data_IF_290704041161
#
_entry.id   IF_290704041161
#
_cell.length_a   1.000
_cell.length_b   1.000
_cell.length_c   1.000
_cell.angle_alpha   90.00
_cell.angle_beta   90.00
_cell.angle_gamma   90.00
#
_symmetry.space_group_name_H-M   'P 1'
#
loop_
_entity.id
_entity.type
_entity.pdbx_description
1 polymer ?
#
# COMPACT_ATOMS: atom_id res chain seq x y z
N UNK A 1 11.91 -12.36 1.00
CA UNK A 1 10.84 -12.57 1.96
C UNK A 1 10.08 -13.50 1.29
N UNK A 2 9.52 -14.68 1.43
CA UNK A 2 8.70 -15.75 0.29
C UNK A 2 7.47 -14.94 0.12
N UNK A 3 7.35 -14.46 -0.81
CA UNK A 3 5.99 -14.63 -1.25
C UNK A 3 5.70 -12.44 -1.49
N UNK A 4 7.05 -12.09 -1.27
CA UNK A 4 6.65 -10.21 -1.33
C UNK A 4 7.89 -9.57 -2.03
N UNK A 5 7.68 -8.90 -2.89
CA UNK A 5 8.47 -8.71 -4.05
C UNK A 5 8.32 -7.13 -4.29
N UNK A 6 9.56 -6.28 -4.25
CA UNK A 6 9.61 -4.89 -4.62
C UNK A 6 10.64 -4.67 -5.50
N UNK A 7 10.17 -4.42 -6.98
CA UNK A 7 10.99 -3.47 -7.94
C UNK A 7 10.62 -2.29 -8.17
N UNK A 8 11.80 -1.50 -8.59
CA UNK A 8 11.67 -0.21 -8.73
C UNK A 8 12.75 0.13 -9.75
N UNK A 9 12.52 0.66 -10.43
CA UNK A 9 12.39 1.00 -11.73
C UNK A 9 12.72 2.77 -12.33
N UNK A 10 14.05 3.25 -12.72
CA UNK A 10 14.35 4.50 -12.61
C UNK A 10 14.42 4.81 -14.52
N UNK A 11 13.93 5.75 -15.01
CA UNK A 11 14.31 6.37 -16.73
C UNK A 11 15.64 6.39 -16.52
N UNK A 12 16.58 5.68 -17.52
CA UNK A 12 18.15 5.71 -18.06
C UNK A 12 18.59 7.34 -17.82
N UNK A 13 17.36 8.50 -18.24
CA UNK A 13 17.82 9.46 -18.13
C UNK A 13 18.17 10.32 -16.77
N UNK A 14 17.45 9.63 -15.98
CA UNK A 14 17.97 10.21 -14.48
C UNK A 14 18.96 9.25 -13.91
N UNK A 15 19.34 8.16 -14.09
CA UNK A 15 20.18 7.39 -13.18
C UNK A 15 21.28 7.88 -12.63
N UNK A 16 21.89 9.09 -12.87
CA UNK A 16 23.07 9.85 -12.57
C UNK A 16 22.63 10.16 -11.24
N UNK A 17 21.42 10.95 -11.09
CA UNK A 17 20.93 11.63 -9.76
C UNK A 17 20.50 10.12 -8.35
N UNK A 18 20.64 9.04 -8.96
CA UNK A 18 20.41 7.79 -7.85
C UNK A 18 21.55 7.58 -7.11
N UNK A 19 21.27 7.59 -5.74
CA UNK A 19 22.34 7.47 -5.04
C UNK A 19 22.02 6.95 -3.62
N UNK A 20 22.31 6.56 -2.83
CA UNK A 20 22.42 5.92 -1.40
C UNK A 20 20.83 4.91 -1.41
N UNK A 21 21.51 4.12 -2.22
CA UNK A 21 20.40 3.20 -1.94
C UNK A 21 20.37 0.83 -1.55
N UNK A 22 19.12 1.64 -0.25
CA UNK A 22 19.34 0.82 0.45
C UNK A 22 18.20 -0.14 0.79
N UNK A 23 18.39 -1.32 1.38
CA UNK A 23 17.19 -2.30 1.27
C UNK A 23 17.10 -3.08 2.20
N UNK A 24 15.70 -3.24 2.80
CA UNK A 24 15.29 -4.08 4.24
C UNK A 24 14.18 -5.18 4.37
N UNK A 25 14.10 -5.67 4.87
CA UNK A 25 12.91 -7.16 4.86
C UNK A 25 12.32 -6.96 6.36
N UNK A 26 11.56 -6.88 7.03
CA UNK A 26 10.82 -7.46 8.24
C UNK A 26 9.94 -8.64 7.89
N UNK A 27 10.05 -9.37 8.93
CA UNK A 27 9.49 -10.30 8.86
C UNK A 27 8.69 -10.51 9.72
N UNK A 28 6.90 -11.09 9.68
CA UNK A 28 6.07 -10.79 10.76
C UNK A 28 5.32 -12.16 11.09
N UNK A 29 5.60 -13.07 10.18
CA UNK A 29 5.17 -14.43 10.71
C UNK A 29 5.56 -15.64 11.31
N UNK A 30 4.24 -15.65 12.69
CA UNK A 30 4.69 -16.18 13.68
C UNK A 30 5.62 -15.79 14.78
N UNK A 31 5.25 -14.52 15.05
CA UNK A 31 6.04 -13.62 15.57
C UNK A 31 7.93 -13.43 15.02
N UNK A 32 7.76 -13.19 14.23
CA UNK A 32 9.29 -12.93 13.11
C UNK A 32 10.10 -14.06 12.94
N UNK A 33 9.51 -15.40 13.50
CA UNK A 33 10.45 -16.46 13.14
C UNK A 33 10.59 -17.22 11.44
N UNK A 34 8.79 -17.36 11.31
CA UNK A 34 8.61 -18.06 10.22
C UNK A 34 7.30 -17.91 9.54
N UNK A 35 7.57 -17.72 8.41
CA UNK A 35 6.03 -16.94 7.72
C UNK A 35 6.18 -16.35 6.28
N UNK A 36 5.38 -16.08 5.46
CA UNK A 36 5.35 -15.35 4.09
C UNK A 36 4.58 -13.81 4.34
N UNK A 37 4.81 -13.43 5.16
CA UNK A 37 4.12 -12.04 5.87
C UNK A 37 4.79 -11.52 6.17
N UNK A 38 5.04 -9.90 6.25
CA UNK A 38 6.01 -9.22 6.91
C UNK A 38 5.68 -7.82 5.03
N UNK A 39 7.13 -7.48 5.37
CA UNK A 39 7.22 -6.32 4.22
C UNK A 39 8.47 -6.28 3.78
N UNK A 40 9.15 -5.89 2.28
CA UNK A 40 10.13 -5.18 1.79
C UNK A 40 9.78 -3.73 1.72
N UNK A 41 11.22 -3.19 2.15
CA UNK A 41 11.43 -1.36 2.58
C UNK A 41 12.89 -0.97 1.19
N UNK A 42 12.36 -0.60 0.13
CA UNK A 42 13.89 -0.02 -0.52
C UNK A 42 13.69 1.71 -0.39
N UNK A 43 14.88 2.18 0.30
CA UNK A 43 15.15 3.53 0.47
C UNK A 43 15.83 3.90 -0.65
N UNK A 44 16.18 5.33 -1.31
CA UNK A 44 17.35 5.91 -1.86
C UNK A 44 17.43 7.37 -1.55
N UNK A 45 18.33 8.37 -2.87
CA UNK A 45 18.17 9.89 -2.55
C UNK A 45 18.02 9.68 -4.53
N UNK A 46 17.08 10.35 -4.56
CA UNK A 46 17.12 11.14 -6.27
C UNK A 46 16.60 12.09 -6.43
N UNK A 47 17.73 13.38 -7.25
CA UNK A 47 17.62 14.65 -6.99
C UNK A 47 17.92 15.57 -5.54
N UNK A 48 18.80 14.97 -4.47
CA UNK A 48 18.88 15.40 -3.19
C UNK A 48 17.81 14.77 -2.20
N UNK A 49 16.19 14.52 -3.00
CA UNK A 49 15.28 14.29 -2.39
C UNK A 49 15.01 12.15 -1.67
N UNK A 50 15.06 12.47 -0.60
CA UNK A 50 14.87 11.20 -0.12
C UNK A 50 13.74 10.30 -0.39
N UNK A 51 13.74 9.36 -0.88
CA UNK A 51 12.77 8.03 -1.05
C UNK A 51 12.65 6.71 -0.71
N UNK A 52 11.09 6.75 0.33
CA UNK A 52 11.25 5.13 0.98
C UNK A 52 9.94 4.53 0.44
N UNK A 53 10.05 3.56 -0.41
CA UNK A 53 8.82 2.50 -0.46
C UNK A 53 8.69 1.71 0.51
N UNK A 54 7.69 0.98 1.21
CA UNK A 54 7.53 0.04 1.90
C UNK A 54 6.50 -1.02 0.66
N UNK A 55 6.66 -2.31 0.98
CA UNK A 55 5.53 -3.06 0.48
C UNK A 55 5.65 -4.58 1.14
N UNK A 56 4.21 -4.35 1.76
CA UNK A 56 4.06 -5.29 2.84
C UNK A 56 2.68 -6.60 2.39
N UNK A 57 2.64 -7.41 2.82
CA UNK A 57 1.50 -8.54 3.10
C UNK A 57 1.27 -8.78 4.43
N UNK A 58 0.19 -8.22 4.80
CA UNK A 58 -0.06 -8.44 6.19
C UNK A 58 -1.09 -9.72 6.48
N UNK A 59 -1.50 -10.23 7.79
CA UNK A 59 -2.08 -10.93 8.19
C UNK A 59 -3.75 -10.74 7.57
N UNK A 60 -4.04 -12.00 6.55
CA UNK A 60 -5.49 -11.99 6.27
C UNK A 60 -6.31 -12.60 6.98
N UNK A 61 -7.46 -12.85 6.11
CA UNK A 61 -9.12 -13.21 7.28
C UNK A 61 -9.42 -12.40 7.97
N UNK A 62 -10.76 -12.42 8.58
CA UNK A 62 -11.48 -11.58 9.16
C UNK A 62 -10.96 -11.61 10.20
N UNK A 63 -10.78 -12.52 11.38
CA UNK A 63 -10.18 -12.25 12.23
C UNK A 63 -8.66 -11.67 12.60
N UNK A 64 -7.62 -11.16 11.63
CA UNK A 64 -6.85 -11.26 11.69
C UNK A 64 -6.37 -9.37 12.39
N UNK A 65 -7.51 -8.97 12.17
CA UNK A 65 -6.94 -7.33 12.36
C UNK A 65 -6.30 -6.45 13.61
N UNK A 66 -6.17 -7.87 14.52
CA UNK A 66 -5.39 -7.17 15.86
C UNK A 66 -3.72 -7.26 15.12
N UNK A 67 -3.42 -8.44 14.70
CA UNK A 67 -2.46 -8.73 13.95
C UNK A 67 -1.62 -8.30 13.37
N UNK A 68 -2.73 -7.89 11.81
CA UNK A 68 -2.26 -6.44 11.06
C UNK A 68 -2.12 -5.38 11.86
N UNK A 69 -2.73 -4.41 13.23
CA UNK A 69 -1.94 -3.65 13.41
C UNK A 69 -0.85 -3.75 14.14
N UNK A 70 -0.33 -5.29 15.02
CA UNK A 70 0.52 -5.47 15.00
C UNK A 70 1.30 -5.33 14.24
N UNK A 71 1.33 -5.99 13.31
CA UNK A 71 2.18 -6.06 12.04
C UNK A 71 2.58 -4.70 11.94
N UNK A 72 1.69 -3.76 11.49
CA UNK A 72 1.99 -2.26 11.19
C UNK A 72 3.11 -2.18 11.70
N UNK A 73 2.77 -1.46 13.12
CA UNK A 73 3.64 -1.02 13.92
C UNK A 73 5.41 -1.36 13.82
N UNK A 74 5.37 -3.06 14.18
CA UNK A 74 6.30 -3.61 13.74
C UNK A 74 7.04 -2.71 12.75
N UNK A 75 6.14 -3.37 11.68
CA UNK A 75 6.76 -2.30 9.90
C UNK A 75 7.42 -0.96 10.28
N UNK A 76 6.37 0.37 10.94
CA UNK A 76 6.70 1.09 10.65
C UNK A 76 7.85 1.45 11.75
N UNK A 77 8.33 1.12 13.47
CA UNK A 77 9.51 0.77 14.25
C UNK A 77 10.80 0.58 13.36
N UNK A 78 10.69 -0.48 12.35
CA UNK A 78 11.69 -1.21 11.54
C UNK A 78 12.05 0.35 10.75
N UNK A 79 11.20 0.74 10.25
CA UNK A 79 11.25 1.94 8.74
C UNK A 79 12.19 2.88 9.51
N UNK A 80 11.34 3.82 10.75
CA UNK A 80 11.75 4.54 11.58
C UNK A 80 13.27 4.41 11.86
N UNK A 81 13.38 3.00 12.69
CA UNK A 81 14.70 2.79 13.19
C UNK A 81 15.82 2.75 11.94
N UNK A 82 15.55 2.41 10.85
CA UNK A 82 16.27 2.34 9.59
C UNK A 82 16.82 3.98 8.62
N UNK A 83 15.56 4.79 9.44
CA UNK A 83 15.76 5.40 8.32
C UNK A 83 16.33 7.33 9.39
N UNK A 84 17.51 6.95 9.22
CA UNK A 84 18.47 8.31 10.18
C UNK A 84 17.98 9.69 9.78
N UNK A 85 18.02 9.69 8.28
CA UNK A 85 17.32 10.84 8.08
C UNK A 85 15.80 10.92 7.45
N UNK A 86 15.40 12.54 7.84
CA UNK A 86 13.99 12.27 7.70
C UNK A 86 13.58 12.43 5.69
N UNK A 87 12.92 11.08 5.74
CA UNK A 87 12.11 11.29 4.05
C UNK A 87 11.15 12.21 3.72
N UNK A 88 12.07 12.58 2.57
CA UNK A 88 10.72 13.31 1.40
C UNK A 88 9.51 12.67 0.87
N UNK A 89 9.64 11.64 0.73
CA UNK A 89 8.57 11.22 -0.10
C UNK A 89 8.60 9.11 0.54
N UNK A 90 7.48 9.56 1.25
CA UNK A 90 7.23 8.33 1.53
C UNK A 90 5.62 7.55 1.03
N UNK A 91 6.11 5.99 0.65
CA UNK A 91 4.69 5.01 -0.20
C UNK A 91 4.94 4.06 0.61
N UNK A 92 3.60 3.21 1.14
CA UNK A 92 2.98 2.65 1.65
C UNK A 92 2.10 1.41 0.81
N UNK A 93 2.73 -0.12 0.49
CA UNK A 93 2.09 -0.27 -0.71
C UNK A 93 1.38 -1.77 -0.63
N UNK A 94 1.22 -2.40 -0.97
CA UNK A 94 0.62 -4.03 -1.19
C UNK A 94 -0.79 -4.29 -0.09
N UNK A 95 -0.76 -5.79 -0.11
CA UNK A 95 -1.84 -6.47 0.54
C UNK A 95 -1.85 -6.41 1.77
N UNK A 96 -2.44 -5.34 1.76
CA UNK A 96 -2.47 -4.33 3.67
C UNK A 96 -4.05 -5.71 4.45
N UNK A 97 -4.70 -6.41 3.72
CA UNK A 97 -5.48 -7.46 4.07
C UNK A 97 -6.39 -7.15 4.99
N UNK A 98 -6.56 -5.42 5.04
CA UNK A 98 -8.24 -4.53 5.99
C UNK A 98 -9.35 -5.57 5.25
N UNK A 99 -10.10 -5.58 6.27
CA UNK A 99 -11.56 -6.06 5.92
C UNK A 99 -12.67 -5.23 5.82
N UNK A 100 -14.01 -5.75 5.66
CA UNK A 100 -14.95 -4.61 5.89
C UNK A 100 -14.97 -5.16 7.52
N UNK A 101 -15.09 -4.19 8.48
CA UNK A 101 -15.64 -3.95 9.92
C UNK A 101 -16.91 -4.56 10.29
N UNK A 102 -17.63 -3.97 9.06
CA UNK A 102 -19.37 -4.90 9.80
C UNK A 102 -19.19 -6.01 9.53
N UNK A 103 -19.48 -6.92 10.46
CA UNK A 103 -19.77 -8.38 10.01
C UNK A 103 -20.70 -8.56 9.88
N UNK A 104 -21.84 -8.04 10.32
CA UNK A 104 -23.46 -8.26 9.65
C UNK A 104 -23.43 -8.27 8.93
N UNK A 105 -22.96 -7.53 7.53
CA UNK A 105 -22.33 -7.81 5.87
C UNK A 105 -22.18 -8.49 5.69
N UNK A 106 -23.18 -9.28 5.28
CA UNK A 106 -22.61 -10.80 4.73
C UNK A 106 -21.89 -10.88 3.25
N UNK A 107 -20.91 -11.38 2.61
CA UNK A 107 -20.41 -11.33 1.21
C UNK A 107 -21.53 -11.67 0.07
N UNK A 108 -23.06 -11.88 0.23
CA UNK A 108 -23.73 -11.59 -0.52
C UNK A 108 -24.26 -10.35 -0.71
N UNK A 109 -24.45 -9.68 0.27
CA UNK A 109 -25.31 -8.50 0.50
C UNK A 109 -23.91 -7.10 0.00
N UNK A 110 -22.65 -7.61 0.38
CA UNK A 110 -21.34 -6.23 -0.07
C UNK A 110 -21.70 -6.54 -1.96
N UNK A 111 -21.53 -7.78 -2.56
CA UNK A 111 -21.86 -7.53 -3.97
C UNK A 111 -22.87 -7.20 -4.09
N UNK A 112 -24.07 -7.13 -3.60
CA UNK A 112 -25.40 -6.82 -4.28
C UNK A 112 -25.21 -5.10 -4.23
N UNK A 113 -24.53 -4.65 -3.16
CA UNK A 113 -24.27 -3.09 -2.83
C UNK A 113 -23.36 -2.64 -3.92
N UNK A 114 -22.28 -3.22 -4.29
CA UNK A 114 -21.20 -2.82 -4.91
C UNK A 114 -21.74 -2.86 -6.58
N UNK A 115 -22.38 -4.32 -6.81
CA UNK A 115 -23.28 -4.21 -8.19
C UNK A 115 -24.34 -3.18 -8.20
N UNK A 116 -25.15 -2.33 -7.54
CA UNK A 116 -26.04 -1.36 -7.82
C UNK A 116 -24.78 0.16 -7.51
N UNK A 117 -23.96 0.20 -7.38
CA UNK A 117 -23.11 1.36 -7.34
C UNK A 117 -22.91 1.83 -5.72
N UNK A 118 -23.41 1.14 -4.94
CA UNK A 118 -23.39 1.67 -3.56
C UNK A 118 -22.43 0.78 -2.53
N UNK A 119 -21.32 1.15 -3.60
CA UNK A 119 -19.63 0.63 -3.00
C UNK A 119 -19.33 1.90 -1.85
N UNK A 120 -19.52 2.59 -1.61
CA UNK A 120 -19.23 3.92 -0.95
C UNK A 120 -19.82 3.64 0.43
N UNK A 121 -20.72 3.19 0.68
CA UNK A 121 -21.35 2.69 1.97
C UNK A 121 -20.77 1.39 2.59
N UNK A 122 -20.17 0.33 1.57
CA UNK A 122 -19.26 -0.21 1.81
C UNK A 122 -17.87 -0.02 2.93
N UNK A 123 -17.21 0.80 1.70
CA UNK A 123 -16.00 1.59 1.96
C UNK A 123 -16.01 2.33 3.44
N UNK A 124 -17.25 2.78 3.96
CA UNK A 124 -17.26 3.54 5.13
C UNK A 124 -16.95 2.61 6.48
N UNK A 125 -17.11 1.16 5.64
CA UNK A 125 -17.37 0.13 6.70
C UNK A 125 -15.68 0.08 6.93
N UNK A 126 -14.88 -0.16 6.08
CA UNK A 126 -13.40 -0.21 5.97
C UNK A 126 -12.65 -1.06 7.33
N UNK A 127 -12.43 -1.20 7.35
CA UNK A 127 -11.38 -1.33 8.62
C UNK A 127 -10.29 -0.66 8.79
N UNK A 128 -9.31 -0.55 7.86
CA UNK A 128 -8.31 0.65 7.35
C UNK A 128 -8.86 1.99 7.52
N UNK A 129 -9.45 2.46 6.97
CA UNK A 129 -9.60 3.71 7.04
C UNK A 129 -10.51 4.25 8.57
N UNK A 130 -11.33 3.36 8.95
CA UNK A 130 -11.89 3.73 10.50
C UNK A 130 -10.83 3.67 11.30
N UNK A 131 -9.69 2.84 11.25
CA UNK A 131 -8.32 3.03 12.16
C UNK A 131 -7.76 4.12 11.64
N UNK A 132 -7.87 4.88 10.23
CA UNK A 132 -7.45 5.69 10.28
C UNK A 132 -7.40 7.04 10.09
N UNK A 133 -9.28 6.97 10.66
CA UNK A 133 -9.66 8.32 11.05
C UNK A 133 -10.19 8.30 12.50
N UNK A 134 -9.78 7.29 13.22
CA UNK A 134 -9.15 7.65 14.52
C UNK A 134 -8.18 7.40 14.91
N UNK A 135 -6.93 7.54 14.11
CA UNK A 135 -5.73 7.58 14.44
C UNK A 135 -4.96 6.37 15.13
N UNK A 136 -5.58 5.41 15.35
CA UNK A 136 -4.76 4.25 15.85
C UNK A 136 -3.35 3.93 14.75
N UNK A 137 -3.37 3.44 13.55
CA UNK A 137 -2.55 3.16 12.59
C UNK A 137 -2.93 4.26 11.81
N UNK A 138 -1.03 4.37 10.95
CA UNK A 138 -0.85 5.29 10.23
C UNK A 138 -1.15 6.98 10.19
N UNK A 139 -0.63 7.46 11.65
CA UNK A 139 -1.07 8.76 11.77
C UNK A 139 -0.16 9.69 10.50
N UNK A 140 -0.53 10.45 10.40
CA UNK A 140 0.32 11.38 9.59
C UNK A 140 0.44 11.02 7.80
N UNK A 141 -0.27 9.31 7.67
CA UNK A 141 -0.28 9.58 6.25
C UNK A 141 -1.56 9.83 5.89
N UNK A 142 -1.75 9.70 4.41
CA UNK A 142 -2.83 9.81 3.67
C UNK A 142 -2.89 8.88 2.81
N UNK A 143 -4.49 8.51 2.02
CA UNK A 143 -4.60 7.49 0.88
C UNK A 143 -5.29 8.27 0.25
N UNK A 144 -5.23 8.44 -1.30
CA UNK A 144 -6.20 8.94 -2.16
C UNK A 144 -7.68 8.16 -2.25
N UNK A 145 -8.32 9.00 -2.69
CA UNK A 145 -10.08 8.74 -2.61
C UNK A 145 -10.07 7.50 -3.90
N UNK A 146 -10.50 6.63 -2.61
CA UNK A 146 -10.73 5.28 -3.35
C UNK A 146 -12.55 5.63 -4.36
N UNK A 147 -12.42 4.99 -5.92
CA UNK A 147 -13.59 4.92 -6.52
C UNK A 147 -13.55 4.26 -7.25
N UNK A 148 -12.69 3.04 -7.13
CA UNK A 148 -13.03 1.42 -7.52
C UNK A 148 -13.58 0.36 -6.71
N UNK A 149 -14.14 -0.63 -7.52
CA UNK A 149 -14.49 -2.01 -6.73
C UNK A 149 -13.46 -2.81 -5.83
N UNK A 150 -13.92 -3.49 -4.79
CA UNK A 150 -13.27 -4.06 -3.65
C UNK A 150 -12.81 -4.85 -4.83
N UNK A 151 -10.99 -5.68 -4.65
CA UNK A 151 -9.88 -5.84 -5.64
C UNK A 151 -10.18 -7.70 -5.14
N UNK A 152 -10.36 -7.71 -3.80
CA UNK A 152 -10.37 -9.33 -3.31
C UNK A 152 -11.49 -9.97 -3.18
N UNK A 153 -12.14 -10.83 -2.77
CA UNK A 153 -11.83 -11.96 -3.30
C UNK A 153 -12.16 -12.20 -5.34
N UNK A 154 -11.41 -12.47 -6.04
CA UNK A 154 -12.08 -12.40 -7.61
C UNK A 154 -12.01 -14.13 -7.68
N UNK A 155 -12.78 -14.34 -9.07
CA UNK A 155 -12.63 -15.77 -9.31
C UNK A 155 -11.50 -15.55 -10.38
N UNK A 156 -10.69 -16.10 -10.74
CA UNK A 156 -9.57 -15.77 -11.90
C UNK A 156 -10.20 -16.47 -13.33
N UNK A 157 -9.57 -15.69 -14.38
CA UNK A 157 -10.47 -15.40 -15.12
C UNK A 157 -11.55 -14.77 -15.66
N UNK A 158 -12.67 -14.92 -14.64
CA UNK A 158 -14.00 -15.14 -14.16
C UNK A 158 -14.04 -13.28 -13.98
N UNK A 159 -13.53 -12.41 -13.35
CA UNK A 159 -13.49 -11.67 -13.23
C UNK A 159 -14.96 -11.19 -11.73
N UNK A 160 -15.57 -12.11 -11.77
CA UNK A 160 -16.40 -11.95 -10.48
C UNK A 160 -15.71 -12.32 -8.79
N UNK A 161 -17.04 -12.40 -8.10
CA UNK A 161 -16.28 -12.29 -6.53
C UNK A 161 -16.77 -13.87 -6.38
N UNK A 162 -15.55 -14.29 -5.56
CA UNK A 162 -15.59 -15.54 -5.30
C UNK A 162 -16.86 -15.35 -3.56
N UNK A 163 -17.69 -15.56 -3.78
CA UNK A 163 -18.18 -15.51 -2.61
C UNK A 163 -17.97 -15.81 -0.82
N UNK A 164 -17.28 -17.09 -1.21
CA UNK A 164 -16.26 -17.82 -0.06
C UNK A 164 -15.96 -16.68 0.96
N UNK A 165 -15.17 -15.60 0.36
CA UNK A 165 -14.65 -14.69 1.56
C UNK A 165 -15.93 -13.30 0.68
N UNK A 166 -15.75 -12.46 1.64
CA UNK A 166 -16.21 -11.01 1.60
C UNK A 166 -15.75 -10.66 0.95
N UNK A 167 -16.19 -9.59 -0.21
CA UNK A 167 -15.19 -8.56 -1.35
C UNK A 167 -14.81 -7.61 -0.25
N UNK A 168 -13.46 -6.92 -0.20
CA UNK A 168 -12.79 -6.01 0.50
C UNK A 168 -11.35 -5.52 -0.73
N UNK A 169 -11.61 -4.35 0.03
CA UNK A 169 -10.39 -3.59 -0.72
C UNK A 169 -8.85 -3.57 -0.04
N UNK A 170 -8.31 -5.29 0.13
CA UNK A 170 -6.73 -5.30 0.24
C UNK A 170 -5.71 -4.59 -0.19
N UNK A 171 -5.52 -4.39 -0.91
CA UNK A 171 -4.50 -3.80 -1.51
C UNK A 171 -4.64 -2.54 -2.05
N UNK A 172 -3.53 -1.77 -1.61
CA UNK A 172 -3.87 0.05 -0.45
C UNK A 172 -2.58 0.64 -0.92
N UNK A 173 -2.44 1.98 -1.59
CA UNK A 173 -1.11 3.05 -1.41
C UNK A 173 -1.76 4.21 -0.61
N UNK A 174 -0.66 3.95 0.37
CA UNK A 174 -0.75 5.10 1.50
C UNK A 174 0.20 6.26 1.06
N UNK A 175 0.43 7.11 1.40
CA UNK A 175 1.62 8.21 0.84
C UNK A 175 1.97 9.30 2.38
N UNK A 176 3.54 9.76 2.36
CA UNK A 176 3.68 10.67 3.92
C UNK A 176 4.74 11.47 3.17
N UNK A 177 5.17 12.93 3.78
CA UNK A 177 6.13 13.09 3.76
C UNK A 177 6.53 13.61 5.26
N UNK A 178 7.88 13.29 5.65
CA UNK A 178 8.26 13.62 6.73
C UNK A 178 9.06 15.35 7.16
N UNK A 179 9.44 15.82 6.08
CA UNK A 179 9.68 17.35 5.88
C UNK A 179 8.59 18.31 5.00
N UNK A 180 7.72 17.67 5.05
CA UNK A 180 6.31 18.33 4.56
C UNK A 180 6.34 19.01 3.16
N UNK A 181 7.14 17.80 2.18
CA UNK A 181 6.78 18.07 0.72
C UNK A 181 5.41 17.33 0.39
N UNK A 182 5.21 18.14 -0.94
CA UNK A 182 3.43 18.25 -1.61
C UNK A 182 4.13 17.13 -2.24
N UNK A 183 2.69 15.99 -2.07
CA UNK A 183 2.73 14.66 -2.83
C UNK A 183 1.67 14.98 -3.71
N UNK A 184 1.39 15.08 -4.96
CA UNK A 184 0.06 14.92 -5.47
C UNK A 184 -0.54 13.73 -6.28
N UNK A 185 -1.50 13.01 -5.43
CA UNK A 185 -2.21 12.28 -6.52
C UNK A 185 -2.84 12.66 -7.74
N UNK A 186 -2.42 12.04 -8.70
CA UNK A 186 -2.86 11.88 -10.22
C UNK A 186 -4.11 10.87 -10.87
N UNK A 187 -3.72 9.87 -10.05
CA UNK A 187 -4.51 8.42 -10.64
C UNK A 187 -4.49 7.81 -9.17
N UNK A 188 -5.75 7.07 -9.30
CA UNK A 188 -5.68 6.12 -7.88
C UNK A 188 -6.93 5.10 -8.17
N UNK A 189 -6.42 3.69 -9.04
CA UNK A 189 -7.49 2.80 -9.32
C UNK A 189 -7.14 1.89 -9.63
N UNK A 190 -8.38 0.03 -9.86
CA UNK A 190 -7.72 -0.72 -10.06
C UNK A 190 -7.40 -1.43 -11.10
N UNK A 191 -7.11 -2.36 -11.80
CA UNK A 191 -7.36 -2.98 -12.99
C UNK A 191 -8.63 -3.42 -13.12
N UNK A 192 -8.95 -4.18 -14.01
CA UNK A 192 -9.98 -5.15 -14.86
C UNK A 192 -9.54 -5.50 -15.54
N UNK A 193 -8.30 -5.13 -16.53
CA UNK A 193 -7.63 -5.85 -17.04
C UNK A 193 -7.20 -6.87 -17.22
N UNK A 194 -6.47 -7.54 -16.29
CA UNK A 194 -5.95 -8.60 -15.36
C UNK A 194 -6.64 -9.27 -14.42
N UNK A 195 -6.90 -10.70 -14.78
CA UNK A 195 -7.73 -11.42 -14.03
C UNK A 195 -7.37 -12.96 -13.63
N UNK A 196 -5.42 -12.96 -13.66
CA UNK A 196 -4.97 -13.92 -13.30
C UNK A 196 -4.72 -14.49 -11.61
N UNK A 197 -5.35 -13.52 -11.13
CA UNK A 197 -5.07 -13.61 -9.80
C UNK A 197 -6.50 -13.53 -8.90
N UNK A 198 -6.69 -13.73 -8.18
CA UNK A 198 -8.08 -13.49 -7.17
C UNK A 198 -7.77 -12.70 -6.32
N UNK A 199 -6.79 -11.58 -6.74
CA UNK A 199 -6.97 -10.01 -6.28
C UNK A 199 -6.61 -9.15 -7.73
N UNK A 200 -6.97 -8.12 -7.97
CA UNK A 200 -6.65 -7.21 -9.02
C UNK A 200 -5.79 -6.01 -8.95
N UNK A 201 -4.73 -5.98 -9.78
CA UNK A 201 -3.98 -5.13 -9.19
C UNK A 201 -4.33 -3.81 -9.27
N UNK A 202 -3.79 -2.79 -8.34
CA UNK A 202 -3.92 -1.64 -7.96
C UNK A 202 -2.58 -0.51 -8.44
N UNK A 203 -3.17 0.70 -9.04
CA UNK A 203 -2.54 1.60 -9.28
C UNK A 203 -2.70 2.84 -8.99
N UNK A 204 -1.36 3.87 -8.67
CA UNK A 204 -1.69 4.77 -8.01
C UNK A 204 -0.08 5.69 -9.01
N UNK A 205 -0.59 7.19 -9.75
CA UNK A 205 0.59 7.82 -9.86
C UNK A 205 0.57 9.31 -9.37
N UNK A 206 1.73 9.93 -8.75
CA UNK A 206 2.10 10.55 -8.43
C UNK A 206 3.12 11.83 -9.19
N UNK A 207 2.57 12.66 -8.58
CA UNK A 207 3.67 13.97 -8.85
C UNK A 207 4.23 14.45 -7.65
N UNK A 208 5.92 14.95 -7.44
CA UNK A 208 6.05 15.09 -6.41
C UNK A 208 7.76 16.31 -7.00
N UNK A 209 8.04 16.70 -6.21
CA UNK A 209 8.83 17.87 -6.69
C UNK A 209 10.51 17.62 -6.16
N UNK A 210 11.02 17.30 -7.46
CA UNK A 210 12.76 17.74 -7.21
C UNK A 210 13.34 18.46 -7.55
N UNK A 211 14.72 19.03 -6.44
CA UNK A 211 15.53 19.94 -6.83
C UNK A 211 16.62 19.39 -7.94
N UNK A 212 16.16 19.72 -9.42
CA UNK A 212 17.30 19.85 -10.20
C UNK A 212 18.29 20.62 -10.11
N UNK A 213 19.66 19.78 -9.53
CA UNK A 213 20.85 20.10 -9.22
C UNK A 213 21.30 21.10 -10.95
N UNK A 214 22.16 22.06 -10.35
CA UNK A 214 22.81 23.01 -11.54
C UNK A 214 23.01 22.70 -12.12
N UNK A 215 22.68 22.74 -13.69
CA UNK A 215 23.46 22.15 -14.41
C UNK A 215 24.90 22.54 -14.61
N UNK A 216 25.82 21.88 -14.32
CA UNK A 216 27.45 22.14 -14.54
C UNK A 216 27.36 22.12 -15.53
N UNK A 217 27.41 22.91 -16.46
CA UNK A 217 27.97 22.89 -18.21
C UNK A 217 29.31 21.85 -18.07
N UNK A 218 28.61 20.41 -18.30
CA UNK A 218 29.91 19.57 -18.92
C UNK A 218 30.29 20.25 -20.22
N UNK A 219 30.73 21.19 -20.70
CA UNK A 219 32.18 21.37 -21.33
C UNK A 219 32.83 20.15 -21.88
#
# INVERSE_FOLDING_TARGET
MVGVIMNIYIKKDHQWALGQVEGSTVKTGFGGLYGNKGAVLISFSLYEKRFTFINCHLPAHDDGLEKRIEDYHTIESRRSSKCSQSQDYIFWIGDLNFRIGDRSLGANRIQHMVQKGRQDEVLEKDELMQLMSTGQIFRGWSEPPISFRPTFKIIPERGTYNLKRRPAWTDRLLFMSETGQDIVNTYYNSSDDFLDSDHKPVVGLFDVWVDLPARHAFD
#
